data_IF_510286083943
#
_entry.id   IF_510286083943
#
_cell.length_a   1.000
_cell.length_b   1.000
_cell.length_c   1.000
_cell.angle_alpha   90.00
_cell.angle_beta   90.00
_cell.angle_gamma   90.00
#
_symmetry.space_group_name_H-M   'P 1'
#
loop_
_entity.id
_entity.type
_entity.pdbx_description
1 polymer ?
#
# COMPACT_ATOMS: atom_id res chain seq x y z
N UNK A 1 -21.36 -40.04 -19.54
CA UNK A 1 -21.60 -38.71 -19.02
C UNK A 1 -20.78 -37.33 -19.06
N UNK A 2 -20.11 -37.11 -20.20
CA UNK A 2 -19.41 -36.16 -21.10
C UNK A 2 -18.33 -35.42 -20.63
N UNK A 3 -18.46 -35.16 -19.05
CA UNK A 3 -17.92 -33.91 -18.27
C UNK A 3 -18.03 -32.50 -19.12
N UNK A 4 -19.24 -32.01 -20.15
CA UNK A 4 -19.59 -31.02 -20.76
C UNK A 4 -19.41 -29.37 -20.22
N UNK A 5 -19.62 -29.77 -18.13
CA UNK A 5 -20.15 -28.72 -17.77
C UNK A 5 -18.75 -28.63 -17.12
N UNK A 6 -17.14 -29.35 -16.86
CA UNK A 6 -15.89 -28.93 -16.46
C UNK A 6 -15.51 -27.95 -17.85
N UNK A 7 -15.69 -28.89 -19.16
CA UNK A 7 -14.81 -28.17 -20.02
C UNK A 7 -15.32 -26.54 -20.39
N UNK A 8 -16.62 -26.53 -20.03
CA UNK A 8 -17.34 -25.09 -19.66
C UNK A 8 -17.08 -24.13 -18.60
N UNK A 9 -16.82 -24.73 -17.49
CA UNK A 9 -16.12 -24.05 -16.24
C UNK A 9 -14.54 -23.73 -16.86
N UNK A 10 -13.93 -24.50 -17.28
CA UNK A 10 -12.27 -23.81 -17.67
C UNK A 10 -12.20 -22.96 -18.89
N UNK A 11 -13.37 -23.26 -19.74
CA UNK A 11 -13.20 -22.40 -20.60
C UNK A 11 -13.29 -20.95 -20.49
N UNK A 12 -13.95 -20.77 -19.30
CA UNK A 12 -15.00 -19.26 -18.50
C UNK A 12 -13.52 -19.16 -17.74
N UNK A 13 -12.74 -19.66 -17.14
CA UNK A 13 -11.39 -19.51 -16.14
C UNK A 13 -10.29 -18.89 -17.13
N UNK A 14 -9.82 -20.04 -18.56
CA UNK A 14 -9.44 -19.19 -19.33
C UNK A 14 -9.31 -18.11 -20.17
N UNK A 15 -10.85 -18.06 -20.35
CA UNK A 15 -11.15 -16.21 -21.03
C UNK A 15 -10.88 -15.39 -19.71
N UNK A 16 -10.98 -15.74 -18.55
CA UNK A 16 -10.77 -14.74 -17.50
C UNK A 16 -9.18 -14.33 -17.17
N UNK A 17 -8.35 -15.10 -17.76
CA UNK A 17 -6.92 -15.41 -17.70
C UNK A 17 -6.23 -14.71 -18.63
N UNK A 18 -6.76 -15.12 -19.71
CA UNK A 18 -6.07 -14.34 -21.19
C UNK A 18 -7.01 -12.34 -21.71
N UNK A 19 -7.96 -12.47 -20.81
CA UNK A 19 -8.86 -11.24 -21.56
C UNK A 19 -8.38 -10.29 -20.14
N UNK A 20 -7.48 -9.97 -19.01
CA UNK A 20 -7.11 -9.30 -18.51
C UNK A 20 -8.05 -8.25 -17.82
N UNK A 21 -9.39 -9.16 -17.79
CA UNK A 21 -10.71 -7.65 -17.73
C UNK A 21 -10.90 -7.56 -16.24
N UNK A 22 -9.96 -8.53 -15.61
CA UNK A 22 -10.24 -7.69 -14.09
C UNK A 22 -9.26 -8.17 -13.16
N UNK A 23 -7.84 -7.28 -13.59
CA UNK A 23 -7.27 -6.95 -12.24
C UNK A 23 -7.58 -5.92 -11.48
N UNK A 24 -7.79 -6.24 -9.98
CA UNK A 24 -7.92 -5.53 -8.84
C UNK A 24 -6.53 -5.00 -8.27
N UNK A 25 -5.64 -5.10 -8.38
CA UNK A 25 -4.34 -5.53 -8.20
C UNK A 25 -3.23 -3.92 -8.11
N UNK A 26 -3.33 -3.33 -6.91
CA UNK A 26 -2.28 -1.84 -7.07
C UNK A 26 -1.25 -2.71 -6.46
N UNK A 27 0.01 -2.25 -7.29
CA UNK A 27 1.09 -2.12 -6.94
C UNK A 27 1.36 -1.59 -6.04
N UNK A 28 1.65 -1.57 -4.86
CA UNK A 28 2.28 -1.27 -3.49
C UNK A 28 3.58 -1.86 -3.40
N UNK A 29 4.66 -0.71 -2.79
CA UNK A 29 4.51 0.98 -2.83
C UNK A 29 4.92 1.63 -4.23
N UNK A 30 5.29 1.13 -4.76
CA UNK A 30 5.81 1.81 -6.13
C UNK A 30 5.81 0.91 -7.55
N UNK A 31 4.90 1.42 -8.32
CA UNK A 31 4.76 1.00 -9.73
C UNK A 31 5.11 1.93 -10.66
N UNK A 32 5.25 1.17 -11.99
CA UNK A 32 6.19 1.48 -13.07
C UNK A 32 5.31 2.48 -13.84
N UNK A 33 5.65 3.77 -13.78
CA UNK A 33 4.98 4.92 -14.45
C UNK A 33 4.72 4.75 -15.86
N UNK A 34 3.66 4.74 -16.26
CA UNK A 34 2.64 4.94 -17.58
C UNK A 34 2.74 6.25 -18.00
N UNK A 35 3.09 7.05 -19.27
CA UNK A 35 2.76 7.92 -19.41
C UNK A 35 1.67 8.69 -19.40
N UNK A 36 0.59 7.89 -19.01
CA UNK A 36 -0.70 8.81 -18.63
C UNK A 36 -0.21 9.36 -17.29
N UNK A 37 0.57 8.15 -16.23
CA UNK A 37 0.63 8.77 -14.88
C UNK A 37 1.62 9.67 -14.91
N UNK A 38 2.45 9.99 -15.59
CA UNK A 38 3.58 11.11 -15.40
C UNK A 38 2.95 12.63 -15.91
N UNK A 39 1.50 12.10 -17.16
CA UNK A 39 1.18 13.35 -17.64
C UNK A 39 -0.05 14.19 -16.72
N UNK A 40 -0.64 12.59 -15.73
CA UNK A 40 -1.16 13.08 -14.57
C UNK A 40 -0.46 14.20 -13.62
N UNK A 41 0.56 13.45 -13.13
CA UNK A 41 1.44 14.24 -12.13
C UNK A 41 2.14 15.69 -12.50
N UNK A 42 2.10 15.98 -13.78
CA UNK A 42 2.22 17.62 -14.27
C UNK A 42 1.52 18.36 -14.66
N UNK A 43 0.18 17.39 -14.74
CA UNK A 43 -1.50 18.69 -14.75
C UNK A 43 -1.36 19.17 -16.47
N UNK A 44 -0.83 17.88 -17.21
CA UNK A 44 -0.75 18.26 -18.51
C UNK A 44 -1.76 17.34 -19.36
N UNK A 45 -2.34 17.31 -20.18
CA UNK A 45 -3.06 16.39 -21.03
C UNK A 45 -1.53 15.56 -22.03
N UNK A 46 -2.40 13.73 -21.93
CA UNK A 46 -1.38 12.80 -22.50
C UNK A 46 -0.60 13.42 -23.86
N UNK A 47 -1.16 13.97 -24.72
CA UNK A 47 -0.66 14.16 -26.21
C UNK A 47 0.45 15.54 -25.85
N UNK A 48 0.15 16.53 -25.01
CA UNK A 48 0.63 17.77 -24.69
C UNK A 48 2.44 17.27 -23.82
N UNK A 49 1.58 16.47 -22.52
CA UNK A 49 3.20 16.10 -22.31
C UNK A 49 4.09 15.07 -23.36
N UNK A 50 3.31 14.34 -23.93
CA UNK A 50 4.37 13.84 -24.72
C UNK A 50 5.37 14.57 -25.65
N UNK A 51 4.87 15.67 -25.98
CA UNK A 51 5.34 16.58 -26.98
C UNK A 51 6.20 17.59 -26.21
N UNK A 52 5.93 17.89 -24.46
CA UNK A 52 6.43 18.50 -24.05
C UNK A 52 8.19 17.97 -23.69
N UNK A 53 7.95 16.48 -23.32
CA UNK A 53 9.01 15.85 -22.24
C UNK A 53 9.40 14.28 -22.80
N UNK A 54 9.78 13.99 -24.62
CA UNK A 54 9.76 12.90 -25.24
C UNK A 54 11.10 11.88 -24.75
N UNK A 55 11.90 12.34 -23.64
CA UNK A 55 12.67 11.56 -22.96
C UNK A 55 12.14 10.59 -22.09
N UNK A 56 11.20 11.47 -21.16
CA UNK A 56 10.72 11.08 -19.97
C UNK A 56 9.39 10.32 -20.20
N UNK A 57 8.66 10.27 -21.62
CA UNK A 57 7.86 9.64 -22.12
C UNK A 57 8.04 8.20 -22.58
N UNK A 58 9.52 8.13 -23.56
CA UNK A 58 10.48 6.98 -23.78
C UNK A 58 10.79 6.01 -22.77
N UNK A 59 11.62 6.28 -21.74
CA UNK A 59 11.80 6.22 -20.34
C UNK A 59 11.01 5.29 -19.53
N UNK A 60 9.35 6.49 -19.87
CA UNK A 60 8.37 5.47 -19.19
C UNK A 60 8.13 4.26 -20.03
N UNK A 61 7.86 4.70 -21.51
CA UNK A 61 7.30 3.48 -21.89
C UNK A 61 8.40 2.20 -21.90
N UNK A 62 9.51 2.24 -21.80
CA UNK A 62 10.86 1.33 -21.35
C UNK A 62 10.52 0.92 -19.94
N UNK A 63 9.82 1.39 -19.41
CA UNK A 63 9.37 0.70 -17.97
C UNK A 63 10.86 0.96 -17.10
N UNK A 64 11.23 2.24 -17.44
CA UNK A 64 13.13 3.04 -16.33
C UNK A 64 11.56 3.83 -15.17
N UNK A 65 10.92 4.43 -15.59
CA UNK A 65 10.77 4.97 -14.26
C UNK A 65 9.46 4.54 -13.52
N UNK A 66 9.58 4.70 -11.99
CA UNK A 66 9.22 4.48 -10.95
C UNK A 66 8.30 5.46 -10.21
N UNK A 67 7.15 5.59 -10.03
CA UNK A 67 6.49 6.05 -9.10
C UNK A 67 6.02 5.32 -8.04
N UNK A 68 5.55 6.17 -7.02
CA UNK A 68 5.19 5.92 -5.45
C UNK A 68 3.52 5.75 -5.94
N UNK A 69 3.33 4.56 -5.57
CA UNK A 69 1.39 4.51 -5.53
C UNK A 69 1.00 4.06 -4.52
N UNK A 70 0.20 4.79 -3.82
CA UNK A 70 -0.68 4.61 -2.95
C UNK A 70 -1.85 3.72 -2.90
N UNK A 71 -2.19 3.34 -1.80
CA UNK A 71 -3.83 2.44 -2.64
C UNK A 71 -4.72 3.34 -2.08
N UNK A 72 -5.98 3.29 -3.48
CA UNK A 72 -7.16 3.97 -3.04
C UNK A 72 -7.81 3.74 -1.94
N UNK A 73 -8.08 5.16 -1.30
CA UNK A 73 -8.83 4.53 -0.02
C UNK A 73 -10.18 4.80 -0.35
N UNK A 74 -11.17 4.22 0.38
CA UNK A 74 -12.59 4.67 0.14
C UNK A 74 -12.93 5.44 0.46
N UNK A 75 -14.28 6.07 0.03
CA UNK A 75 -14.75 7.56 0.47
C UNK A 75 -14.78 7.73 2.08
N UNK A 76 -15.54 6.85 2.04
CA UNK A 76 -16.24 6.56 3.52
C UNK A 76 -14.74 5.99 4.33
N UNK A 77 -13.55 6.15 4.24
CA UNK A 77 -12.69 5.80 4.74
C UNK A 77 -11.95 7.39 6.13
N UNK A 78 -12.57 6.64 7.78
CA UNK A 78 -12.91 7.81 8.68
C UNK A 78 -10.90 7.43 9.23
N UNK A 79 -9.83 6.61 9.10
CA UNK A 79 -8.75 6.92 9.40
C UNK A 79 -8.36 8.34 9.24
N UNK A 80 -7.80 9.03 10.39
CA UNK A 80 -6.51 10.02 10.39
C UNK A 80 -5.36 9.52 9.98
N UNK A 81 -4.49 10.52 9.08
CA UNK A 81 -3.36 9.92 9.39
C UNK A 81 -2.37 9.90 10.50
N UNK A 82 -2.30 8.99 10.87
CA UNK A 82 -1.45 9.35 11.95
C UNK A 82 -0.53 10.31 12.45
N UNK A 83 -0.63 11.50 13.03
CA UNK A 83 0.03 12.60 13.07
C UNK A 83 0.59 12.26 14.81
N UNK A 84 1.97 11.46 15.15
CA UNK A 84 2.00 11.02 16.01
C UNK A 84 3.72 12.09 16.03
N UNK A 85 3.78 12.69 17.11
CA UNK A 85 5.34 13.59 17.27
C UNK A 85 6.54 12.83 18.25
N UNK A 86 7.43 12.30 17.77
CA UNK A 86 8.28 11.68 18.64
C UNK A 86 8.45 12.62 19.60
N UNK A 87 9.02 13.96 19.61
CA UNK A 87 9.19 15.08 20.57
C UNK A 87 8.52 14.95 21.57
N UNK A 88 6.79 14.45 21.67
CA UNK A 88 6.04 14.84 22.56
C UNK A 88 5.32 14.01 23.41
N UNK A 89 6.02 12.63 22.65
CA UNK A 89 5.64 11.60 23.02
C UNK A 89 5.87 10.82 24.61
N UNK A 90 5.45 10.82 25.45
CA UNK A 90 5.54 10.34 26.78
C UNK A 90 6.17 8.51 27.19
N UNK A 91 5.74 8.14 26.34
CA UNK A 91 5.66 6.40 26.81
C UNK A 91 4.78 6.06 27.21
N UNK A 92 3.44 6.18 27.63
CA UNK A 92 2.64 6.19 28.79
C UNK A 92 1.54 4.73 27.94
N UNK A 93 2.07 4.40 26.54
CA UNK A 93 1.65 3.16 26.10
C UNK A 93 -0.50 3.60 25.82
N UNK A 94 -0.73 4.76 26.10
CA UNK A 94 -2.52 4.97 26.09
C UNK A 94 -2.99 4.80 25.06
N UNK A 95 -2.62 5.41 23.47
CA UNK A 95 -2.50 4.91 22.51
C UNK A 95 -2.82 3.74 21.69
N UNK A 96 -2.09 2.93 21.88
CA UNK A 96 -2.05 1.63 21.97
C UNK A 96 -3.09 0.84 22.58
N UNK A 97 -3.13 1.00 23.89
CA UNK A 97 -4.17 0.23 24.98
C UNK A 97 -5.72 1.17 24.38
N UNK A 98 -6.24 1.99 23.68
CA UNK A 98 -7.00 2.86 23.14
C UNK A 98 -7.41 2.00 21.66
N UNK A 99 -6.85 1.44 20.92
CA UNK A 99 -6.76 1.64 19.86
C UNK A 99 -8.17 0.33 19.56
N UNK A 100 -8.98 0.73 18.98
CA UNK A 100 -10.77 -0.22 19.10
C UNK A 100 -10.15 -1.35 17.86
N UNK A 101 -8.99 -1.18 16.85
CA UNK A 101 -8.56 -1.89 15.83
C UNK A 101 -7.21 -2.69 16.31
N UNK A 102 -6.61 -2.54 17.09
CA UNK A 102 -5.10 -2.66 17.90
C UNK A 102 -4.38 -2.45 16.98
N UNK A 103 -4.22 -1.36 15.69
CA UNK A 103 -2.95 -1.26 14.68
C UNK A 103 -1.90 -0.56 15.28
N UNK A 104 -2.37 0.02 16.41
CA UNK A 104 -0.61 1.09 16.91
C UNK A 104 -0.21 0.02 17.63
N UNK A 105 1.04 -0.42 17.69
CA UNK A 105 1.65 -0.90 18.88
C UNK A 105 2.96 -0.02 19.59
N UNK A 106 3.33 -0.02 20.75
CA UNK A 106 4.23 1.16 21.25
C UNK A 106 5.15 0.17 21.28
N UNK A 107 6.48 0.27 20.81
CA UNK A 107 7.65 -0.69 21.32
C UNK A 107 8.28 -0.08 21.84
N UNK A 108 8.56 -0.11 23.49
CA UNK A 108 9.58 0.21 24.34
C UNK A 108 10.77 -0.74 24.63
N UNK A 109 11.37 -0.51 23.66
CA UNK A 109 12.99 -1.36 23.86
C UNK A 109 13.27 -1.31 25.37
N UNK A 110 13.43 -2.41 26.18
CA UNK A 110 14.76 -2.13 27.06
C UNK A 110 15.28 -3.85 27.42
N UNK A 111 16.46 -3.71 25.90
CA UNK A 111 17.16 -4.83 26.47
C UNK A 111 17.81 -4.26 27.67
N UNK A 112 17.44 -4.91 29.21
CA UNK A 112 18.51 -5.77 29.92
C UNK A 112 18.68 -4.72 31.47
N UNK A 113 18.40 -3.77 31.78
CA UNK A 113 18.54 -2.83 32.88
C UNK A 113 18.13 -2.70 34.19
N UNK A 114 16.98 -3.44 34.49
CA UNK A 114 16.82 -3.40 35.89
C UNK A 114 15.56 -4.63 36.38
N UNK A 115 16.53 -5.49 37.15
CA UNK A 115 16.63 -6.33 37.23
C UNK A 115 15.69 -6.46 38.80
N UNK A 116 16.05 -5.32 39.76
CA UNK A 116 15.96 -5.03 41.29
C UNK A 116 14.83 -4.49 41.33
N UNK A 117 13.53 -4.54 40.68
CA UNK A 117 12.47 -4.08 40.80
C UNK A 117 11.25 -5.21 40.85
N UNK A 118 11.30 -6.43 40.30
CA UNK A 118 10.58 -7.53 40.24
C UNK A 118 9.77 -7.29 39.08
N UNK A 119 9.82 -7.94 37.87
CA UNK A 119 9.58 -7.90 36.38
C UNK A 119 7.82 -8.71 36.58
N UNK A 120 6.82 -7.77 37.71
CA UNK A 120 5.32 -7.71 37.63
C UNK A 120 4.80 -7.42 36.50
N UNK A 121 5.26 -6.55 35.55
CA UNK A 121 4.59 -6.41 33.99
C UNK A 121 5.27 -6.42 32.77
N UNK A 122 5.71 -7.76 32.62
CA UNK A 122 6.05 -8.01 31.17
C UNK A 122 4.93 -7.67 30.34
N UNK A 123 4.61 -6.16 30.45
CA UNK A 123 3.57 -6.37 28.96
C UNK A 123 4.32 -6.03 27.56
N UNK A 124 5.23 -6.89 27.19
CA UNK A 124 6.02 -6.46 25.73
C UNK A 124 5.38 -6.29 24.89
N UNK A 125 4.18 -5.89 24.72
CA UNK A 125 3.50 -5.00 23.79
C UNK A 125 2.20 -4.99 23.88
N UNK A 126 0.94 -4.13 24.13
CA UNK A 126 -0.22 -3.20 24.02
C UNK A 126 -0.48 -3.04 22.54
#
# INVERSE_FOLDING_TARGET
MYGLGLFKGLSITLKNMILVKRTNTVQYPDKKASVFDLAKQSNKNFISYMITNPLNSFKSFMGLISIKQQVDQHPRFRGEEFSWYEERCTGCASCAKYCPLGIIKIVTDQTGKHYQEGQSYDIETF
#
